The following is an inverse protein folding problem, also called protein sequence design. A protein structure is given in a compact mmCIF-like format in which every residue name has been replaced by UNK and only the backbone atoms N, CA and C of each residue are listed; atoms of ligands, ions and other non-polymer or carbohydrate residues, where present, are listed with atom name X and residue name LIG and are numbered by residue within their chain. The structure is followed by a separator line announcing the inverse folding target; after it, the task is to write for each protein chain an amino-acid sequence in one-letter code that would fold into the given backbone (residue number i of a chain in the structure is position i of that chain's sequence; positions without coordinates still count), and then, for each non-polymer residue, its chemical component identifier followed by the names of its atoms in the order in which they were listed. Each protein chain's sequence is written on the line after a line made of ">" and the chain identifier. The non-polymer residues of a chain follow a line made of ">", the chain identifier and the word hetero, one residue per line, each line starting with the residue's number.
data_IF_636341741232
#
_entry.id   IF_636341741232
#
_cell.length_a   1.000
_cell.length_b   1.000
_cell.length_c   1.000
_cell.angle_alpha   90.00
_cell.angle_beta   90.00
_cell.angle_gamma   90.00
#
_symmetry.space_group_name_H-M   'P 1'
#
loop_
_entity.id
_entity.type
_entity.pdbx_description
1 polymer ?
#
# COMPACT_ATOMS: atom_id res chain seq x y z
N UNK A 1 10.51 2.47 6.80
CA UNK A 1 11.75 2.43 8.42
C UNK A 1 12.29 1.27 8.36
N UNK A 2 11.61 0.06 9.03
CA UNK A 2 12.19 -1.19 9.24
C UNK A 2 12.63 -1.93 8.47
N UNK A 3 12.54 -1.83 7.23
CA UNK A 3 13.16 -2.02 6.01
C UNK A 3 14.63 -0.97 5.83
N UNK A 4 14.35 -0.27 6.26
CA UNK A 4 16.17 0.90 6.05
C UNK A 4 16.91 0.36 6.89
N UNK A 5 16.38 0.39 8.12
CA UNK A 5 17.11 -0.18 9.28
C UNK A 5 17.53 -1.46 9.43
N UNK A 6 16.73 -2.21 8.51
CA UNK A 6 17.37 -3.79 7.68
C UNK A 6 18.52 -3.52 7.34
N UNK A 7 18.59 -3.11 5.65
CA UNK A 7 19.56 -2.52 5.09
C UNK A 7 20.47 -2.12 6.07
N UNK A 8 20.56 -0.84 6.79
CA UNK A 8 21.47 -0.38 7.24
C UNK A 8 22.08 -1.57 8.52
N UNK A 9 21.73 -2.33 8.91
CA UNK A 9 21.98 -3.03 10.14
C UNK A 9 22.99 -4.47 9.54
N UNK A 10 22.29 -4.68 8.47
CA UNK A 10 22.53 -6.28 7.64
C UNK A 10 23.58 -5.94 6.74
N UNK A 11 23.33 -4.68 6.28
CA UNK A 11 24.35 -4.45 4.77
C UNK A 11 23.88 -5.66 3.49
N UNK A 12 22.69 -6.05 3.97
CA UNK A 12 22.17 -7.02 2.72
C UNK A 12 21.47 -6.25 1.74
N UNK A 13 21.59 -6.42 0.36
CA UNK A 13 20.30 -5.98 -0.40
C UNK A 13 18.70 -5.88 -0.53
N UNK A 14 17.93 -5.33 -0.92
CA UNK A 14 16.35 -5.37 -0.46
C UNK A 14 15.94 -5.29 -2.11
N UNK A 15 15.62 -6.37 -2.71
CA UNK A 15 15.24 -6.08 -4.39
C UNK A 15 13.50 -6.47 -4.19
N UNK A 16 12.69 -5.44 -4.43
CA UNK A 16 11.39 -5.81 -4.55
C UNK A 16 11.11 -6.42 -5.85
N UNK A 17 9.52 -6.97 -6.04
CA UNK A 17 9.18 -7.11 -7.28
C UNK A 17 7.35 -6.96 -7.00
N UNK A 18 7.06 -6.57 -7.76
CA UNK A 18 5.75 -5.95 -8.05
C UNK A 18 4.74 -6.46 -8.99
N UNK A 19 4.16 -7.86 -8.42
CA UNK A 19 3.60 -8.69 -9.49
C UNK A 19 2.78 -8.83 -10.16
N UNK A 20 1.99 -7.52 -9.68
CA UNK A 20 0.10 -7.03 -10.27
C UNK A 20 0.04 -5.66 -9.68
N UNK A 21 -0.18 -5.52 -8.40
CA UNK A 21 -0.46 -4.05 -7.81
C UNK A 21 0.06 -3.68 -7.01
N UNK A 22 1.20 -2.96 -6.74
CA UNK A 22 2.07 -2.07 -5.90
C UNK A 22 2.16 -0.55 -6.33
N UNK A 23 0.86 -0.13 -5.76
CA UNK A 23 0.89 1.74 -5.79
C UNK A 23 0.40 2.42 -4.52
N UNK A 24 0.68 3.59 -4.32
CA UNK A 24 0.16 4.32 -2.90
C UNK A 24 1.38 3.80 -1.89
N UNK A 25 0.77 3.34 -0.65
CA UNK A 25 1.27 3.05 0.23
C UNK A 25 2.24 1.80 -0.31
N UNK A 26 1.87 0.94 -1.01
CA UNK A 26 2.61 -0.10 -1.93
C UNK A 26 3.85 -0.06 -2.43
N UNK A 27 3.62 0.67 -3.42
CA UNK A 27 4.89 1.89 -3.91
C UNK A 27 5.64 2.79 -2.98
N UNK A 28 5.25 2.77 -2.09
CA UNK A 28 6.10 3.81 -0.56
C UNK A 28 6.83 3.13 0.20
N UNK A 29 6.53 1.41 0.42
CA UNK A 29 7.51 0.32 0.71
C UNK A 29 8.38 0.30 -0.06
N UNK A 30 8.57 -0.03 -1.30
CA UNK A 30 9.23 -0.23 -3.03
C UNK A 30 10.46 0.48 -2.26
N UNK A 31 10.05 1.76 -1.85
CA UNK A 31 11.14 3.01 -1.49
C UNK A 31 12.17 2.72 -1.09
N UNK A 32 12.54 1.46 -0.13
CA UNK A 32 13.38 0.98 1.22
C UNK A 32 13.97 -0.17 0.15
N UNK A 33 13.82 -0.17 -0.45
CA UNK A 33 14.62 -1.54 -2.10
C UNK A 33 15.84 -0.52 -2.56
N UNK A 34 16.55 -1.44 -2.77
CA UNK A 34 18.06 -1.20 -3.55
C UNK A 34 17.74 -1.53 -5.53
N UNK A 35 16.49 -2.31 -5.69
CA UNK A 35 16.21 -2.14 -6.85
C UNK A 35 14.85 -2.80 -7.18
N UNK A 36 13.54 -2.34 -7.93
CA UNK A 36 12.61 -2.40 -7.48
C UNK A 36 12.13 -2.99 -9.35
N UNK A 37 11.90 -4.21 -9.41
CA UNK A 37 11.54 -5.15 -10.57
C UNK A 37 9.84 -5.34 -10.96
N UNK A 38 8.97 -5.56 -11.78
CA UNK A 38 7.40 -5.13 -12.31
C UNK A 38 7.44 -6.17 -13.20
N UNK A 39 6.51 -6.94 -13.25
CA UNK A 39 5.98 -7.77 -14.39
C UNK A 39 5.24 -6.82 -15.30
N UNK A 40 5.29 -7.47 -16.50
CA UNK A 40 4.59 -6.25 -17.49
C UNK A 40 3.28 -5.77 -17.29
N UNK A 41 2.67 -6.61 -16.74
CA UNK A 41 1.22 -6.13 -16.58
C UNK A 41 0.97 -5.71 -14.81
N UNK A 42 2.16 -5.37 -14.34
CA UNK A 42 1.94 -4.01 -12.84
C UNK A 42 1.20 -2.77 -13.30
N UNK A 43 0.80 -2.49 -12.16
CA UNK A 43 -0.05 -1.03 -12.25
C UNK A 43 0.66 -0.64 -10.72
N UNK A 44 1.50 0.38 -10.97
CA UNK A 44 1.73 1.17 -10.07
C UNK A 44 2.13 2.49 -9.40
N UNK A 45 2.72 3.78 -9.05
CA UNK A 45 2.68 5.01 -8.67
C UNK A 45 1.30 5.04 -7.45
N UNK A 46 0.45 6.01 -7.88
CA UNK A 46 -0.52 6.42 -7.30
C UNK A 46 0.42 7.24 -6.00
N UNK A 47 1.26 7.93 -6.58
CA UNK A 47 1.63 8.85 -5.26
C UNK A 47 0.99 10.13 -5.03
N UNK A 48 0.25 10.07 -4.05
CA UNK A 48 -0.91 10.77 -3.63
C UNK A 48 -1.39 10.20 -2.14
N UNK A 49 -1.75 11.32 -1.40
CA UNK A 49 -2.92 11.21 -0.10
C UNK A 49 -4.68 11.84 -0.35
N UNK A 50 -4.96 10.53 0.17
CA UNK A 50 -6.55 11.04 -0.09
C UNK A 50 -7.45 11.07 1.14
N UNK A 51 -8.18 11.57 1.73
CA UNK A 51 -9.15 11.37 2.71
C UNK A 51 -10.43 12.07 1.85
N UNK A 52 -11.25 11.03 1.71
CA UNK A 52 -12.81 11.13 1.24
C UNK A 52 -13.73 10.29 2.09
N UNK A 53 -15.08 11.13 2.15
CA UNK A 53 -15.90 10.87 2.91
C UNK A 53 -17.40 10.89 2.34
N UNK A 54 -18.90 11.29 2.46
CA UNK A 54 -19.96 11.44 2.39
C UNK A 54 -20.63 12.36 3.20
N UNK A 55 -20.83 13.44 3.18
CA UNK A 55 -21.94 13.78 4.01
C UNK A 55 -23.47 13.65 3.63
N UNK A 56 -23.71 12.73 4.40
CA UNK A 56 -24.77 12.37 4.23
C UNK A 56 -26.40 13.46 5.40
N UNK A 57 -25.92 14.60 5.79
CA UNK A 57 -26.90 14.98 6.95
C UNK A 57 -27.97 15.19 6.00
N UNK A 58 -28.27 16.30 4.53
CA UNK A 58 -28.71 16.58 3.97
C UNK A 58 -29.46 15.27 3.35
N UNK A 59 -29.55 14.27 3.49
CA UNK A 59 -30.59 13.26 3.29
C UNK A 59 -31.02 12.63 4.19
N UNK A 60 -30.69 12.36 5.78
CA UNK A 60 -31.17 12.10 6.53
C UNK A 60 -32.40 13.03 6.96
N UNK A 61 -32.17 14.33 7.07
CA UNK A 61 -33.01 15.51 7.01
C UNK A 61 -34.43 15.45 6.42
N UNK A 62 -33.81 14.92 4.89
CA UNK A 62 -35.22 14.14 4.35
C UNK A 62 -35.69 13.06 4.75
N UNK A 63 -35.23 12.43 5.41
CA UNK A 63 -35.85 10.95 5.74
C UNK A 63 -36.28 10.79 6.94
N UNK A 64 -36.31 12.46 7.99
CA UNK A 64 -36.54 11.89 9.62
C UNK A 64 -35.51 11.91 10.27
N UNK A 65 -34.53 11.38 10.01
CA UNK A 65 -33.34 10.45 10.86
C UNK A 65 -32.68 11.49 11.25
N UNK A 66 -32.78 11.58 12.54
CA UNK A 66 -31.90 12.08 13.61
C UNK A 66 -30.40 11.64 14.06
N UNK A 67 -29.46 11.90 12.85
CA UNK A 67 -28.08 11.98 13.54
C UNK A 67 -27.62 12.69 15.10
N UNK A 68 -27.31 11.58 16.05
CA UNK A 68 -27.27 12.17 17.44
C UNK A 68 -25.53 11.73 17.29
N UNK A 69 -24.58 12.85 18.02
CA UNK A 69 -23.19 12.35 18.52
C UNK A 69 -23.28 13.54 19.70
N UNK A 70 -22.36 13.10 20.77
CA UNK A 70 -21.97 13.41 21.95
C UNK A 70 -20.25 13.01 21.65
N UNK A 71 -19.64 14.14 21.58
CA UNK A 71 -18.02 14.12 21.59
C UNK A 71 -17.62 15.18 22.79
N UNK A 72 -16.34 14.80 22.65
CA UNK A 72 -15.53 15.58 23.88
C UNK A 72 -14.84 17.26 23.14
N UNK A 73 -14.98 17.16 21.87
CA UNK A 73 -14.31 18.12 21.23
C UNK A 73 -14.79 18.50 19.61
N UNK A 74 -15.10 19.58 19.12
CA UNK A 74 -15.97 20.31 17.84
C UNK A 74 -15.18 19.09 16.95
N UNK A 75 -14.23 18.99 16.56
CA UNK A 75 -13.76 17.80 15.31
C UNK A 75 -13.48 17.05 15.26
N UNK A 76 -14.10 16.41 16.70
CA UNK A 76 -13.98 15.03 16.61
C UNK A 76 -15.01 13.88 16.11
N UNK A 77 -16.13 14.33 15.61
CA UNK A 77 -17.03 14.24 14.58
C UNK A 77 -16.86 14.99 13.42
N UNK A 78 -16.25 13.94 12.49
CA UNK A 78 -16.50 14.60 11.11
C UNK A 78 -17.92 14.21 10.13
N UNK A 79 -18.78 13.75 10.46
CA UNK A 79 -20.12 13.27 9.87
C UNK A 79 -20.52 14.60 8.66
N UNK A 80 -20.26 15.77 8.92
CA UNK A 80 -20.71 16.88 8.15
C UNK A 80 -19.69 17.08 7.33
N UNK A 81 -18.45 17.38 7.52
CA UNK A 81 -17.19 17.92 7.13
C UNK A 81 -17.22 19.50 6.90
N UNK A 82 -17.23 20.12 7.98
CA UNK A 82 -17.20 21.69 8.33
C UNK A 82 -15.98 22.07 7.40
N UNK A 83 -16.52 23.22 6.72
CA UNK A 83 -15.24 24.35 6.28
C UNK A 83 -13.78 24.06 6.93
N UNK A 84 -14.00 24.64 8.28
CA UNK A 84 -13.01 24.09 9.00
C UNK A 84 -12.32 23.09 9.40
N UNK A 85 -13.00 21.94 9.23
CA UNK A 85 -12.13 20.26 9.15
C UNK A 85 -12.01 19.89 7.75
N UNK A 86 -12.66 20.75 7.07
CA UNK A 86 -11.97 20.60 5.96
C UNK A 86 -10.38 20.95 5.87
N UNK A 87 -10.14 22.16 6.05
CA UNK A 87 -9.14 23.00 6.44
C UNK A 87 -7.92 22.00 7.16
N UNK A 88 -8.02 21.54 8.31
CA UNK A 88 -7.64 21.08 9.19
C UNK A 88 -7.55 19.66 8.33
N UNK A 89 -8.28 19.11 7.60
CA UNK A 89 -7.83 17.73 6.93
C UNK A 89 -6.78 18.21 5.92
N UNK A 90 -7.12 18.87 5.06
CA UNK A 90 -6.22 19.61 3.96
C UNK A 90 -4.94 19.78 4.39
N UNK A 91 -4.22 20.16 5.34
CA UNK A 91 -3.12 20.72 6.08
C UNK A 91 -2.23 19.01 6.25
N UNK A 92 -3.16 18.54 6.95
CA UNK A 92 -2.68 16.89 7.36
C UNK A 92 -2.56 15.79 6.16
N UNK A 93 -3.58 16.00 4.94
CA UNK A 93 -3.45 15.62 4.01
C UNK A 93 -1.70 16.47 3.28
N UNK A 94 -1.55 17.58 2.85
CA UNK A 94 -0.21 18.35 2.20
C UNK A 94 1.15 17.88 3.29
N UNK A 95 0.68 17.69 4.36
CA UNK A 95 2.26 17.24 5.13
C UNK A 95 2.52 15.74 4.80
N UNK A 96 1.41 15.15 4.51
CA UNK A 96 1.60 13.69 4.64
C UNK A 96 1.99 13.42 2.80
N UNK A 97 1.44 13.79 2.03
CA UNK A 97 2.11 14.25 0.46
C UNK A 97 3.45 14.49 0.45
N UNK A 98 3.65 15.80 0.89
CA UNK A 98 5.22 16.06 1.01
C UNK A 98 6.20 15.19 1.69
N UNK A 99 5.51 14.61 2.74
CA UNK A 99 6.71 13.32 2.91
C UNK A 99 6.56 12.25 2.17
N UNK A 100 5.39 12.21 1.05
CA UNK A 100 5.33 10.51 0.49
C UNK A 100 6.25 11.21 -0.81
N UNK A 101 6.17 12.61 -1.04
CA UNK A 101 7.14 12.92 -2.29
C UNK A 101 8.72 12.71 -1.92
N UNK A 102 9.11 13.47 -0.66
CA UNK A 102 10.32 13.02 -0.27
C UNK A 102 10.70 11.60 -0.50
N UNK A 103 9.80 10.93 0.29
CA UNK A 103 10.27 9.42 0.16
C UNK A 103 10.90 8.25 -0.85
N UNK A 104 9.64 9.56 -2.30
CA UNK A 104 10.26 8.84 -2.67
C UNK A 104 11.46 9.64 -3.99
N UNK A 105 11.63 10.79 -4.12
CA UNK A 105 12.72 11.27 -4.25
C UNK A 105 13.73 10.66 -3.89
N UNK A 106 14.22 10.54 -2.50
CA UNK A 106 15.18 9.67 -1.86
C UNK A 106 15.16 8.29 -2.48
N UNK A 107 14.41 7.92 -3.00
CA UNK A 107 14.01 6.33 -3.03
C UNK A 107 14.65 5.94 -4.24
N UNK A 108 14.46 6.79 -5.48
CA UNK A 108 14.44 7.08 -6.79
C UNK A 108 15.89 7.64 -7.34
N UNK A 109 16.22 8.63 -6.37
CA UNK A 109 17.32 9.48 -6.44
C UNK A 109 17.27 10.63 -7.49
N UNK A 110 15.90 11.39 -7.67
CA UNK A 110 15.05 12.20 -8.04
C UNK A 110 14.80 13.74 -7.31
N UNK A 111 14.80 14.41 -8.42
CA UNK A 111 14.62 16.15 -7.46
C UNK A 111 13.12 15.76 -7.53
N UNK A 112 12.79 16.30 -5.95
CA UNK A 112 11.68 16.62 -5.42
C UNK A 112 10.53 17.32 -6.46
N UNK A 113 11.38 18.40 -7.65
CA UNK A 113 10.02 18.60 -8.48
C UNK A 113 9.78 17.64 -9.43
N UNK A 114 10.77 16.66 -9.48
CA UNK A 114 10.37 15.87 -10.55
C UNK A 114 9.40 14.88 -10.20
N UNK A 115 9.56 14.44 -8.83
CA UNK A 115 8.90 13.76 -8.68
C UNK A 115 7.29 14.17 -8.57
N UNK A 116 7.08 15.76 -8.33
CA UNK A 116 5.70 16.10 -8.04
C UNK A 116 4.98 16.28 -9.37
N UNK A 117 5.97 16.13 -10.58
CA UNK A 117 5.27 16.38 -11.82
C UNK A 117 4.57 14.42 -11.95
N UNK A 118 5.11 13.93 -11.66
CA UNK A 118 4.33 12.40 -11.38
C UNK A 118 3.58 11.97 -10.14
N UNK A 119 3.18 12.79 -9.12
CA UNK A 119 2.45 12.25 -8.06
C UNK A 119 1.48 13.53 -7.89
N UNK A 120 0.69 13.26 -8.79
CA UNK A 120 -0.66 13.57 -9.30
C UNK A 120 -1.94 12.55 -8.63
N UNK A 121 -1.56 11.18 -7.97
CA UNK A 121 -2.22 10.44 -7.48
C UNK A 121 -2.38 9.60 -8.83
N UNK A 122 -2.36 9.23 -9.82
CA UNK A 122 -2.53 8.46 -10.96
C UNK A 122 -1.59 7.45 -10.26
N UNK A 123 -1.85 6.54 -11.74
CA UNK A 123 -1.46 5.36 -11.63
C UNK A 123 -0.64 4.66 -12.62
N UNK A 124 0.78 3.59 -13.15
CA UNK A 124 1.13 4.04 -14.56
C UNK A 124 1.26 2.41 -14.46
N UNK A 125 1.25 1.96 -15.69
CA UNK A 125 1.72 0.81 -16.25
C UNK A 125 3.40 0.18 -15.92
N UNK A 126 3.55 -0.65 -15.44
CA UNK A 126 5.18 -1.16 -15.96
C UNK A 126 6.14 0.22 -16.90
N UNK A 127 5.66 -0.30 -17.93
CA UNK A 127 6.53 0.40 -19.03
C UNK A 127 6.39 1.82 -18.88
N UNK A 128 5.55 2.56 -18.32
CA UNK A 128 5.46 3.48 -18.12
C UNK A 128 6.16 4.29 -16.55
N UNK A 129 6.31 3.87 -15.36
CA UNK A 129 7.00 3.45 -14.87
C UNK A 129 8.39 3.32 -15.05
N UNK A 130 8.71 2.45 -15.64
CA UNK A 130 10.40 2.48 -15.92
C UNK A 130 10.41 3.69 -16.60
N UNK A 131 9.80 4.00 -17.67
CA UNK A 131 10.35 5.62 -18.71
C UNK A 131 10.43 6.38 -17.57
N UNK A 132 9.93 6.86 -16.30
CA UNK A 132 9.77 7.63 -15.47
C UNK A 132 10.63 7.73 -14.29
N UNK A 133 11.49 6.54 -14.41
CA UNK A 133 12.55 6.25 -12.97
C UNK A 133 11.42 5.98 -12.23
N UNK A 134 10.51 5.64 -12.08
CA UNK A 134 10.13 4.96 -11.13
C UNK A 134 10.10 3.45 -10.89
N UNK A 135 10.71 2.83 -11.38
CA UNK A 135 10.96 1.50 -11.70
C UNK A 135 12.13 1.29 -12.42
N UNK A 136 13.15 -0.07 -11.36
CA UNK A 136 14.16 -0.65 -12.44
C UNK A 136 14.07 -1.45 -13.69
N UNK A 137 13.55 -1.88 -13.60
CA UNK A 137 13.30 -3.06 -14.77
C UNK A 137 11.84 -3.78 -14.48
N UNK A 138 11.47 -4.29 -15.87
CA UNK A 138 10.53 -4.98 -16.36
C UNK A 138 11.06 -6.53 -16.65
N UNK A 139 10.58 -7.38 -15.52
CA UNK A 139 11.07 -8.93 -15.94
C UNK A 139 9.66 -9.83 -15.65
N UNK A 140 10.31 -10.90 -15.36
CA UNK A 140 9.82 -12.45 -14.52
C UNK A 140 10.22 -12.48 -13.57
N UNK A 141 9.11 -12.90 -12.33
CA UNK A 141 9.81 -12.84 -11.04
C UNK A 141 11.31 -14.14 -11.05
N UNK A 142 11.08 -15.41 -11.64
CA UNK A 142 12.12 -15.85 -11.77
C UNK A 142 13.56 -15.40 -12.58
N UNK A 143 13.37 -14.02 -13.31
CA UNK A 143 14.23 -13.44 -14.16
C UNK A 143 15.18 -12.79 -12.88
N UNK A 144 14.50 -11.71 -12.29
CA UNK A 144 14.79 -11.27 -10.82
C UNK A 144 15.90 -12.17 -9.79
N UNK A 145 14.98 -13.47 -9.57
CA UNK A 145 15.86 -14.46 -8.62
C UNK A 145 16.97 -14.69 -8.89
N UNK A 146 16.88 -15.05 -10.51
CA UNK A 146 18.11 -15.10 -11.33
C UNK A 146 19.11 -14.14 -11.31
N UNK A 147 18.84 -12.97 -11.41
CA UNK A 147 19.80 -11.54 -11.48
C UNK A 147 20.20 -11.71 -10.11
N UNK A 148 19.43 -11.98 -8.90
CA UNK A 148 19.75 -11.62 -7.41
C UNK A 148 20.47 -13.29 -7.07
N UNK A 149 20.64 -13.94 -7.44
CA UNK A 149 21.15 -14.99 -7.38
C UNK A 149 23.05 -14.86 -7.70
N UNK A 150 22.90 -14.48 -9.00
CA UNK A 150 24.36 -13.78 -9.33
C UNK A 150 24.74 -12.96 -8.62
N UNK A 151 23.95 -11.85 -8.66
CA UNK A 151 25.24 -10.50 -7.92
C UNK A 151 25.14 -11.60 -6.43
N UNK A 152 24.57 -12.18 -5.85
CA UNK A 152 24.90 -12.36 -4.44
C UNK A 152 25.71 -13.51 -4.35
N UNK A 153 25.97 -14.32 -5.59
CA UNK A 153 26.89 -15.90 -5.46
C UNK A 153 26.16 -16.90 -5.01
N UNK A 154 24.81 -17.00 -4.52
CA UNK A 154 24.03 -18.12 -4.16
C UNK A 154 22.83 -18.60 -5.26
N UNK A 155 22.18 -19.71 -5.14
CA UNK A 155 21.14 -20.06 -5.75
C UNK A 155 20.05 -20.73 -4.92
N UNK A 156 20.43 -20.72 -3.19
CA UNK A 156 19.77 -20.93 -2.40
C UNK A 156 18.40 -19.69 -1.69
N UNK A 157 17.25 -19.82 -2.03
CA UNK A 157 16.53 -19.06 -1.71
C UNK A 157 15.22 -19.78 -0.01
N UNK A 158 14.84 -19.22 0.61
CA UNK A 158 14.23 -19.54 2.13
C UNK A 158 13.13 -18.62 1.31
N UNK A 159 11.37 -19.74 1.62
CA UNK A 159 10.70 -18.75 1.21
C UNK A 159 9.88 -18.26 2.79
N UNK A 160 9.47 -17.58 3.46
CA UNK A 160 9.07 -17.25 4.76
C UNK A 160 7.57 -17.69 4.23
N UNK A 161 6.95 -18.70 5.36
CA UNK A 161 5.67 -19.03 5.48
C UNK A 161 4.61 -18.35 5.64
N UNK A 162 3.95 -17.53 4.70
CA UNK A 162 2.95 -16.50 5.54
C UNK A 162 1.93 -16.88 6.61
N UNK A 163 2.08 -16.63 7.42
CA UNK A 163 1.11 -17.12 8.78
C UNK A 163 -0.35 -17.40 8.32
N UNK A 164 -1.07 -16.99 6.91
CA UNK A 164 -1.60 -17.34 6.61
C UNK A 164 -2.21 -18.85 6.99
N UNK A 165 -1.36 -19.56 6.82
CA UNK A 165 -1.44 -20.75 7.30
C UNK A 165 -2.05 -21.67 8.77
N UNK A 166 -1.14 -20.77 9.74
CA UNK A 166 -1.93 -20.62 10.92
C UNK A 166 -3.21 -20.15 11.00
N UNK A 167 -3.75 -18.94 10.41
CA UNK A 167 -5.12 -18.66 10.61
C UNK A 167 -6.33 -19.65 9.60
N UNK A 168 -5.65 -20.29 8.45
CA UNK A 168 -6.29 -21.15 7.83
C UNK A 168 -6.36 -22.48 8.70
N UNK A 169 -5.62 -23.01 9.43
CA UNK A 169 -5.37 -24.51 10.29
C UNK A 169 -6.94 -24.01 10.91
N UNK A 170 -6.00 -22.56 11.79
CA UNK A 170 -7.31 -22.30 13.13
C UNK A 170 -8.65 -21.79 12.65
N UNK A 171 -9.05 -21.57 11.63
CA UNK A 171 -10.84 -21.45 10.98
C UNK A 171 -10.99 -23.12 10.44
N UNK A 172 -10.14 -24.00 10.26
CA UNK A 172 -10.62 -24.80 9.58
C UNK A 172 -10.76 -26.01 11.00
N UNK A 173 -10.16 -26.03 11.92
CA UNK A 173 -10.45 -26.23 13.20
C UNK A 173 -11.61 -25.48 13.86
N UNK A 174 -12.17 -24.59 13.98
CA UNK A 174 -13.03 -24.08 14.06
C UNK A 174 -14.52 -24.17 13.43
N UNK A 175 -14.10 -24.45 12.01
CA UNK A 175 -15.05 -25.08 11.45
C UNK A 175 -15.37 -26.74 11.91
N UNK A 176 -14.60 -27.32 12.12
CA UNK A 176 -14.74 -28.69 13.00
C UNK A 176 -15.32 -28.90 13.88
N UNK A 177 -15.17 -27.68 14.59
CA UNK A 177 -16.15 -27.37 15.95
C UNK A 177 -17.61 -27.27 16.25
N UNK A 178 -17.92 -26.55 14.58
CA UNK A 178 -19.36 -26.47 14.45
C UNK A 178 -19.97 -27.89 14.32
N UNK A 179 -21.18 -28.09 14.95
CA UNK A 179 -22.02 -29.13 14.34
C UNK A 179 -22.48 -29.31 13.09
N UNK A 180 -22.17 -30.47 12.23
CA UNK A 180 -22.51 -30.32 10.54
C UNK A 180 -24.58 -30.23 11.33
N UNK A 181 -24.89 -29.55 10.42
CA UNK A 181 -26.84 -29.84 10.49
C UNK A 181 -26.73 -30.96 9.72
N UNK A 182 -28.07 -31.79 9.89
CA UNK A 182 -28.34 -33.26 9.16
C UNK A 182 -28.06 -33.04 7.60
N UNK A 183 -28.15 -31.72 6.88
CA UNK A 183 -28.43 -31.67 5.29
C UNK A 183 -27.14 -31.66 4.98
N UNK A 184 -26.52 -31.52 5.96
CA UNK A 184 -24.66 -31.25 5.38
C UNK A 184 -24.47 -33.25 5.79
N UNK A 185 -24.90 -34.44 6.24
CA UNK A 185 -24.25 -35.72 6.65
C UNK A 185 -24.57 -36.43 5.51
N UNK A 186 -25.94 -36.03 4.68
CA UNK A 186 -25.98 -36.64 3.50
C UNK A 186 -25.19 -36.95 2.08
N UNK A 187 -24.47 -36.18 1.77
CA UNK A 187 -23.46 -35.65 0.63
C UNK A 187 -22.30 -36.13 0.73
#
# INVERSE_FOLDING_TARGET
>A
QKLKEYKETTKRPIWDYMAHYAASGGYMVSMASDKIYANSNTTTGSIGVIMSGYDMSGLYKKLGIRYVSITSGKNKDSSKFTDEQIAIYQDQINEAYEEFVNIVADGRDMSVEDVKKLADGRTYTAKQAKNNGLIDEISLYPDMKDAMSKKLGTSTFYEMESDEGLLQSLFSKAESLVPKSEAQVLT
#
